data_IF_797144776301
#
_entry.id   IF_797144776301
#
_cell.length_a   1.000
_cell.length_b   1.000
_cell.length_c   1.000
_cell.angle_alpha   90.00
_cell.angle_beta   90.00
_cell.angle_gamma   90.00
#
_symmetry.space_group_name_H-M   'P 1'
#
loop_
_entity.id
_entity.type
_entity.pdbx_description
1 polymer ?
#
# COMPACT_ATOMS: atom_id res chain seq x y z
N UNK A 1 -15.46 -19.71 -4.56
CA UNK A 1 -15.17 -19.82 -2.98
C UNK A 1 -15.80 -18.79 -2.18
N UNK A 2 -16.31 -19.84 -0.69
CA UNK A 2 -16.88 -19.47 0.00
C UNK A 2 -16.19 -18.42 0.64
N UNK A 3 -17.27 -16.79 0.65
CA UNK A 3 -16.41 -16.01 1.83
C UNK A 3 -16.67 -16.39 2.84
N UNK A 4 -16.07 -17.03 3.96
CA UNK A 4 -15.69 -16.97 5.11
C UNK A 4 -16.80 -15.91 5.94
N UNK A 5 -17.83 -16.31 7.08
CA UNK A 5 -17.87 -15.24 7.69
C UNK A 5 -16.59 -14.28 8.67
N UNK A 6 -15.45 -14.21 9.05
CA UNK A 6 -14.29 -13.65 9.12
C UNK A 6 -14.14 -12.23 7.67
N UNK A 7 -15.01 -12.44 6.41
CA UNK A 7 -14.64 -11.41 5.74
C UNK A 7 -15.66 -9.96 6.33
N UNK A 8 -16.24 -10.03 7.18
CA UNK A 8 -17.56 -8.94 7.27
C UNK A 8 -16.89 -8.54 8.61
N UNK A 9 -16.33 -8.31 9.16
CA UNK A 9 -15.51 -7.65 10.64
C UNK A 9 -14.92 -6.23 10.20
N UNK A 10 -16.11 -5.59 10.67
CA UNK A 10 -15.80 -4.15 10.71
C UNK A 10 -14.68 -3.55 11.65
N UNK A 11 -13.38 -2.86 11.76
CA UNK A 11 -13.25 -2.39 12.80
C UNK A 11 -13.43 -0.74 13.08
N UNK A 12 -13.62 -0.30 13.95
CA UNK A 12 -13.86 0.87 14.49
C UNK A 12 -12.44 1.63 14.79
N UNK A 13 -12.75 3.04 14.92
CA UNK A 13 -11.71 4.04 15.36
C UNK A 13 -10.63 3.60 16.60
N UNK A 14 -11.20 3.42 17.18
CA UNK A 14 -10.58 2.88 18.90
C UNK A 14 -9.89 1.68 18.66
N UNK A 15 -10.12 0.31 17.42
CA UNK A 15 -9.20 -0.30 16.94
C UNK A 15 -8.01 -0.11 16.51
N UNK A 16 -8.08 0.75 15.44
CA UNK A 16 -7.17 1.26 14.09
C UNK A 16 -6.17 2.22 15.40
N UNK A 17 -6.40 3.00 16.35
CA UNK A 17 -5.46 3.51 17.06
C UNK A 17 -4.71 2.52 17.76
N UNK A 18 -4.71 0.71 18.02
CA UNK A 18 -3.89 0.08 17.95
C UNK A 18 -2.55 -0.01 17.44
N UNK A 19 -2.54 0.36 15.67
CA UNK A 19 -1.82 -0.52 15.59
C UNK A 19 -1.17 0.90 14.49
N UNK A 20 -1.73 2.48 14.59
CA UNK A 20 -1.50 3.81 14.30
C UNK A 20 -1.86 4.67 14.92
N UNK A 21 -0.76 6.17 15.18
CA UNK A 21 -1.44 7.28 15.95
C UNK A 21 -1.70 8.28 14.41
N UNK A 22 -1.56 8.14 13.39
CA UNK A 22 -1.69 8.80 12.33
C UNK A 22 -3.60 8.96 11.92
N UNK A 23 -3.90 9.97 12.03
CA UNK A 23 -5.07 9.72 11.76
C UNK A 23 -5.89 9.89 10.30
N UNK A 24 -4.93 10.64 9.54
CA UNK A 24 -4.61 9.72 7.66
C UNK A 24 -4.76 8.45 7.66
N UNK A 25 -3.91 8.06 8.39
CA UNK A 25 -4.22 6.31 8.56
C UNK A 25 -5.27 5.69 8.88
N UNK A 26 -5.97 5.86 10.19
CA UNK A 26 -7.08 5.42 10.30
C UNK A 26 -8.28 6.09 9.86
N UNK A 27 -8.27 6.86 8.74
CA UNK A 27 -9.08 7.24 7.75
C UNK A 27 -8.87 6.70 6.42
N UNK A 28 -7.98 5.96 6.17
CA UNK A 28 -7.55 5.30 4.74
C UNK A 28 -8.76 3.79 5.59
N UNK A 29 -7.97 2.91 6.30
CA UNK A 29 -8.31 2.05 7.04
C UNK A 29 -10.20 2.30 6.83
N UNK A 30 -10.33 2.98 7.64
CA UNK A 30 -11.69 3.44 7.67
C UNK A 30 -12.64 3.03 6.33
N UNK A 31 -11.73 3.74 5.08
CA UNK A 31 -12.03 4.17 3.97
C UNK A 31 -12.31 2.23 3.37
N UNK A 32 -10.95 1.83 3.57
CA UNK A 32 -10.48 0.07 2.66
C UNK A 32 -11.82 -1.13 3.27
N UNK A 33 -12.28 -0.49 4.24
CA UNK A 33 -12.99 -1.41 5.10
C UNK A 33 -14.73 -1.35 4.49
N UNK A 34 -15.05 -0.42 3.57
CA UNK A 34 -16.69 0.01 3.05
C UNK A 34 -15.82 -0.43 0.99
N UNK A 35 -15.25 -0.92 1.22
CA UNK A 35 -15.00 -0.99 0.15
C UNK A 35 -14.59 -3.01 -0.56
N UNK A 36 -14.67 -3.39 -1.57
CA UNK A 36 -14.46 -4.77 -2.06
C UNK A 36 -12.67 -4.90 -1.76
N UNK A 37 -11.83 -4.23 -1.33
CA UNK A 37 -10.62 -4.05 -1.02
C UNK A 37 -10.57 -4.26 0.89
N UNK A 38 -11.41 -4.13 1.36
CA UNK A 38 -11.77 -5.01 2.65
C UNK A 38 -10.72 -5.93 3.96
N UNK A 39 -10.52 -6.74 2.65
CA UNK A 39 -9.19 -7.78 3.21
C UNK A 39 -8.14 -7.20 3.49
N UNK A 40 -7.61 -5.84 2.96
CA UNK A 40 -6.40 -5.41 3.90
C UNK A 40 -6.85 -5.06 5.20
N UNK A 41 -7.97 -4.54 5.81
CA UNK A 41 -7.97 -3.64 6.79
C UNK A 41 -8.17 -5.08 7.59
N UNK A 42 -8.75 -6.49 7.09
CA UNK A 42 -8.67 -7.28 8.36
C UNK A 42 -7.10 -8.07 8.36
N UNK A 43 -6.05 -8.38 7.53
CA UNK A 43 -4.80 -8.73 6.94
C UNK A 43 -3.96 -8.04 8.61
N UNK A 44 -4.41 -6.19 8.15
CA UNK A 44 -3.68 -5.53 8.84
C UNK A 44 -3.61 -5.85 10.30
N UNK A 45 -5.47 -6.04 10.55
CA UNK A 45 -5.59 -6.06 11.95
C UNK A 45 -5.39 -6.80 13.01
N UNK A 46 -5.75 -8.20 12.03
CA UNK A 46 -5.72 -9.59 12.74
C UNK A 46 -4.39 -10.02 12.52
N UNK A 47 -3.38 -9.53 11.88
CA UNK A 47 -1.48 -9.85 12.27
C UNK A 47 -0.91 -8.63 13.06
N UNK A 48 -2.10 -7.70 13.32
CA UNK A 48 -1.37 -7.11 14.11
C UNK A 48 0.13 -6.11 13.75
N UNK A 49 -0.53 -5.44 12.49
CA UNK A 49 0.71 -4.68 11.70
C UNK A 49 0.50 -3.23 12.03
N UNK A 50 1.90 -2.88 12.14
CA UNK A 50 1.79 -1.24 12.69
C UNK A 50 2.19 -0.26 11.59
N UNK A 51 1.89 0.49 11.74
CA UNK A 51 1.98 1.74 10.40
C UNK A 51 2.13 2.77 11.06
N UNK A 52 3.39 3.05 10.41
CA UNK A 52 4.14 4.20 11.09
C UNK A 52 4.56 5.44 9.70
N UNK A 53 4.85 6.75 9.72
CA UNK A 53 5.35 7.75 8.42
C UNK A 53 6.86 7.84 9.44
N UNK A 54 7.94 7.55 8.39
CA UNK A 54 9.35 7.67 8.79
C UNK A 54 9.67 7.94 7.03
N UNK A 55 11.28 8.84 7.34
CA UNK A 55 11.72 9.09 6.28
C UNK A 55 12.77 7.69 5.79
N UNK A 56 12.21 7.07 4.73
CA UNK A 56 12.62 6.01 4.23
C UNK A 56 13.94 5.82 4.04
N UNK A 57 15.06 6.70 3.82
CA UNK A 57 16.16 6.77 3.19
C UNK A 57 16.85 6.99 4.92
N UNK A 58 16.15 6.56 6.31
CA UNK A 58 17.14 6.69 7.42
C UNK A 58 16.61 5.56 8.08
N UNK A 59 16.08 4.23 7.18
CA UNK A 59 16.40 2.57 6.96
C UNK A 59 17.44 2.62 6.26
N UNK A 60 17.88 2.97 4.99
CA UNK A 60 18.95 2.98 4.36
C UNK A 60 18.87 3.23 3.19
N UNK A 61 20.45 3.96 2.06
CA UNK A 61 20.61 4.33 1.33
C UNK A 61 19.73 4.02 -0.14
N UNK A 62 19.29 2.42 0.04
CA UNK A 62 19.02 2.38 -1.20
C UNK A 62 17.31 1.99 -1.19
N UNK A 63 16.66 2.58 -0.01
CA UNK A 63 15.03 3.16 0.47
C UNK A 63 14.76 4.44 -0.12
N UNK A 64 15.66 5.11 -0.86
CA UNK A 64 15.99 6.95 -0.46
C UNK A 64 14.34 7.12 -1.82
N UNK A 65 14.02 6.07 -2.49
CA UNK A 65 13.01 6.58 -3.61
C UNK A 65 12.08 5.57 -3.42
N UNK A 66 11.97 4.69 -1.78
CA UNK A 66 10.90 3.77 -1.84
C UNK A 66 9.86 4.96 -1.41
N UNK A 67 8.57 4.55 -1.46
CA UNK A 67 7.24 5.28 -1.12
C UNK A 67 6.71 4.48 0.23
N UNK A 68 7.06 3.28 0.03
CA UNK A 68 6.82 2.73 1.50
C UNK A 68 7.62 1.33 1.22
N UNK A 69 7.60 0.68 2.44
CA UNK A 69 8.22 -0.62 2.69
C UNK A 69 7.19 -1.50 4.03
N UNK A 70 6.87 -2.61 3.65
CA UNK A 70 6.74 -3.77 4.94
C UNK A 70 7.87 -4.25 5.16
N UNK A 71 8.28 -4.42 6.45
CA UNK A 71 9.22 -5.04 7.25
C UNK A 71 9.00 -6.10 8.04
N UNK A 72 9.65 -7.29 8.83
CA UNK A 72 9.40 -8.35 9.36
C UNK A 72 10.69 -8.29 10.25
N UNK A 73 10.46 -8.04 11.49
CA UNK A 73 11.61 -7.67 12.39
C UNK A 73 11.91 -9.40 13.41
N UNK A 74 12.97 -10.19 13.45
CA UNK A 74 13.10 -11.09 14.07
C UNK A 74 12.26 -11.69 15.31
N UNK A 75 11.83 -10.65 15.60
CA UNK A 75 10.46 -11.12 16.68
C UNK A 75 8.89 -11.42 15.87
N UNK A 76 8.95 -11.56 14.78
CA UNK A 76 8.04 -11.87 14.07
C UNK A 76 7.00 -10.58 14.32
N UNK A 77 7.38 -9.38 14.33
CA UNK A 77 6.36 -8.10 14.55
C UNK A 77 6.60 -7.32 13.01
N UNK A 78 5.59 -7.23 12.25
CA UNK A 78 5.25 -6.57 11.02
C UNK A 78 4.90 -5.03 11.11
N UNK A 79 6.17 -4.60 10.57
CA UNK A 79 5.22 -2.69 10.25
C UNK A 79 5.27 -2.55 8.75
N UNK A 80 4.65 -1.44 8.46
CA UNK A 80 4.47 -0.96 6.94
C UNK A 80 5.01 0.32 7.51
N UNK A 81 5.96 0.85 7.17
CA UNK A 81 6.52 2.50 6.87
C UNK A 81 6.15 2.90 5.41
N UNK A 82 5.65 4.28 5.81
CA UNK A 82 5.31 4.84 4.08
C UNK A 82 6.39 6.33 4.54
N UNK A 83 6.81 6.56 3.50
CA UNK A 83 7.98 7.78 3.36
C UNK A 83 7.21 9.16 4.16
N UNK A 84 7.50 9.76 5.18
CA UNK A 84 7.43 10.55 5.84
C UNK A 84 6.65 12.00 4.60
N UNK A 85 7.37 11.85 3.31
CA UNK A 85 6.61 12.94 2.45
C UNK A 85 5.43 12.74 2.01
N UNK A 86 5.10 11.48 2.13
CA UNK A 86 3.42 10.99 1.77
C UNK A 86 2.42 11.22 3.12
N UNK A 87 2.68 12.25 3.90
CA UNK A 87 2.06 11.72 5.66
C UNK A 87 0.61 13.40 5.15
N UNK A 88 0.70 14.02 4.15
CA UNK A 88 -0.11 14.89 3.85
C UNK A 88 -1.17 14.60 2.54
N UNK A 89 -1.10 13.44 2.21
CA UNK A 89 -1.02 12.70 1.15
C UNK A 89 -2.88 12.56 1.42
N UNK A 90 -3.69 12.52 0.76
CA UNK A 90 -5.23 11.89 0.82
C UNK A 90 -5.74 10.39 1.60
N UNK A 91 -5.98 10.28 2.34
CA UNK A 91 -6.42 8.98 3.12
C UNK A 91 -6.39 7.67 1.83
N UNK A 92 -7.39 8.60 0.72
CA UNK A 92 -7.99 7.27 -0.22
C UNK A 92 -6.42 7.11 -1.35
N UNK A 93 -5.14 7.87 -1.33
CA UNK A 93 -4.05 7.54 -1.33
C UNK A 93 -2.94 6.54 -0.64
N UNK A 94 -2.96 6.59 0.65
CA UNK A 94 -2.53 5.89 1.90
C UNK A 94 -3.39 5.03 1.81
N UNK A 95 -4.84 4.67 1.44
CA UNK A 95 -5.79 3.07 1.09
C UNK A 95 -4.97 2.65 0.18
N UNK A 96 -4.47 3.18 -1.16
CA UNK A 96 -4.05 2.23 -2.14
C UNK A 96 -2.64 1.76 -2.09
N UNK A 97 -1.59 2.40 -0.90
CA UNK A 97 -0.39 2.14 -1.13
C UNK A 97 -0.37 0.62 0.20
N UNK A 98 -1.65 1.38 1.49
CA UNK A 98 -1.46 -0.13 2.10
C UNK A 98 -2.20 -1.58 1.70
N UNK A 99 -2.73 -0.96 0.37
CA UNK A 99 -3.50 -2.49 -0.43
C UNK A 99 -2.14 -3.05 -1.19
N UNK A 100 -0.82 -2.15 -1.27
CA UNK A 100 0.32 -2.83 -1.71
C UNK A 100 1.17 -3.74 -0.93
N UNK A 101 1.61 -2.74 0.21
CA UNK A 101 2.36 -3.14 1.02
C UNK A 101 1.62 -4.19 1.72
N UNK A 102 0.18 -4.69 2.18
CA UNK A 102 0.05 -5.75 2.94
C UNK A 102 0.67 -7.22 2.28
N UNK A 103 0.39 -7.08 0.63
CA UNK A 103 1.23 -8.17 -0.04
C UNK A 103 2.60 -8.68 0.18
N UNK A 104 3.37 -8.08 1.23
CA UNK A 104 4.89 -8.22 1.61
C UNK A 104 4.68 -8.78 3.18
N UNK A 105 4.29 -9.73 3.04
CA UNK A 105 4.42 -10.57 4.35
C UNK A 105 5.57 -11.61 4.86
N UNK A 106 6.45 -11.58 4.11
CA UNK A 106 7.39 -12.12 4.79
C UNK A 106 8.84 -11.72 4.18
N UNK A 107 10.30 -12.18 4.43
CA UNK A 107 11.35 -11.44 4.37
C UNK A 107 11.80 -11.75 2.45
N UNK A 108 10.61 -12.60 1.90
CA UNK A 108 11.65 -13.18 0.38
C UNK A 108 10.52 -12.49 -0.53
N UNK A 109 10.33 -11.04 -0.63
CA UNK A 109 10.23 -10.31 -1.82
C UNK A 109 10.28 -10.88 -3.64
N UNK A 110 9.58 -11.14 -3.98
CA UNK A 110 9.70 -11.22 -6.07
C UNK A 110 9.24 -10.24 -6.70
N UNK A 111 10.06 -10.45 -7.73
CA UNK A 111 8.91 -9.11 -9.25
C UNK A 111 7.70 -9.75 -9.25
N UNK A 112 7.20 -11.48 -9.17
CA UNK A 112 6.02 -11.36 -9.57
C UNK A 112 5.55 -11.09 -8.68
N UNK A 113 5.96 -11.07 -7.23
CA UNK A 113 5.14 -10.37 -5.80
C UNK A 113 4.57 -8.99 -6.15
N UNK A 114 5.80 -7.92 -6.97
CA UNK A 114 5.76 -6.56 -6.76
C UNK A 114 4.57 -6.55 -7.89
N UNK A 115 4.68 -7.52 -9.18
CA UNK A 115 3.57 -7.07 -10.14
C UNK A 115 2.17 -7.30 -9.34
N UNK A 116 2.36 -7.82 -8.81
CA UNK A 116 0.41 -8.29 -7.56
C UNK A 116 0.01 -6.84 -6.94
N UNK A 117 1.23 -6.72 -6.48
CA UNK A 117 1.22 -5.28 -5.26
C UNK A 117 0.72 -4.25 -5.71
N UNK A 118 1.76 -3.77 -7.18
CA UNK A 118 1.05 -2.84 -7.93
C UNK A 118 -0.08 -2.86 -8.73
N UNK A 119 -0.66 -3.92 -9.21
CA UNK A 119 -2.37 -4.14 -9.84
C UNK A 119 -3.17 -4.16 -8.48
N UNK A 120 -2.70 -4.76 -7.59
CA UNK A 120 -3.86 -4.01 -6.34
C UNK A 120 -3.94 -2.60 -5.90
N UNK A 121 -2.56 -1.68 -5.75
CA UNK A 121 -3.11 -0.45 -5.53
C UNK A 121 -3.18 -0.08 -6.85
N UNK A 122 -3.14 -0.01 -7.79
CA UNK A 122 -3.62 0.28 -9.00
C UNK A 122 -5.10 0.43 -9.10
N UNK A 123 -5.48 -1.40 -8.51
CA UNK A 123 -6.71 -1.38 -8.44
C UNK A 123 -8.35 -0.27 -7.59
N UNK A 124 -7.24 -0.35 -6.01
CA UNK A 124 -7.39 0.24 -5.38
C UNK A 124 -7.48 1.99 -5.32
N UNK A 125 -6.49 2.49 -6.41
CA UNK A 125 -6.79 4.12 -6.64
C UNK A 125 -7.68 4.10 -7.45
N UNK A 126 -7.74 3.48 -8.61
CA UNK A 126 -9.01 3.56 -9.61
C UNK A 126 -10.31 3.77 -9.02
N UNK A 127 -10.87 2.29 -7.93
CA UNK A 127 -12.11 2.47 -7.07
C UNK A 127 -12.29 3.44 -6.09
N UNK A 128 -11.12 4.29 -5.41
CA UNK A 128 -11.09 5.46 -4.54
C UNK A 128 -11.58 6.68 -5.75
N UNK A 129 -10.61 6.92 -6.93
CA UNK A 129 -10.77 7.95 -7.82
C UNK A 129 -12.19 7.91 -8.08
N UNK A 130 -13.24 6.50 -8.57
CA UNK A 130 -14.59 6.72 -8.74
C UNK A 130 -15.61 7.02 -7.61
N UNK A 131 -15.04 6.20 -6.36
CA UNK A 131 -16.22 6.76 -5.09
C UNK A 131 -15.77 8.49 -4.60
N UNK A 132 -14.74 8.42 -4.91
CA UNK A 132 -14.50 10.31 -4.58
C UNK A 132 -13.70 11.01 -5.86
N UNK A 133 -14.52 11.77 -6.70
CA UNK A 133 -14.29 12.62 -7.77
C UNK A 133 -13.60 13.44 -7.84
N UNK A 134 -13.56 14.09 -6.32
CA UNK A 134 -12.95 14.90 -6.30
C UNK A 134 -11.49 14.57 -6.31
N UNK A 135 -11.08 13.55 -5.89
CA UNK A 135 -9.29 13.40 -6.48
C UNK A 135 -9.14 13.68 -7.53
N UNK A 136 -9.99 13.49 -8.41
CA UNK A 136 -9.52 14.36 -10.22
C UNK A 136 -9.27 15.95 -10.13
N UNK A 137 -9.86 16.38 -9.20
CA UNK A 137 -9.24 17.78 -9.12
C UNK A 137 -8.27 18.32 -8.47
N UNK A 138 -7.12 17.17 -8.14
CA UNK A 138 -5.86 17.58 -6.99
C UNK A 138 -4.87 18.21 -8.38
N UNK A 139 -4.82 19.08 -7.95
CA UNK A 139 -3.81 19.22 -8.79
C UNK A 139 -1.82 18.66 -8.89
N UNK A 140 -1.59 18.51 -10.03
CA UNK A 140 0.01 17.97 -10.34
C UNK A 140 0.74 18.44 -9.14
N UNK A 141 1.65 18.05 -8.36
CA UNK A 141 3.00 18.29 -7.73
C UNK A 141 2.06 18.66 -6.39
N UNK A 142 0.54 18.76 -5.99
CA UNK A 142 0.35 18.82 -4.42
C UNK A 142 0.76 17.55 -3.60
N UNK A 143 0.37 16.90 -4.47
CA UNK A 143 0.84 14.78 -3.11
C UNK A 143 1.34 13.97 -4.15
N UNK A 144 2.87 14.10 -4.04
CA UNK A 144 3.45 13.24 -4.09
C UNK A 144 3.20 11.61 -4.70
N UNK A 145 2.39 11.09 -3.74
CA UNK A 145 1.76 9.76 -3.20
C UNK A 145 0.89 9.79 -4.71
N UNK A 146 0.21 11.38 -4.90
CA UNK A 146 -1.31 11.01 -5.58
C UNK A 146 -0.26 11.37 -7.34
N UNK A 147 0.96 11.74 -7.56
CA UNK A 147 1.24 12.22 -8.68
C UNK A 147 1.66 10.72 -9.02
N UNK A 148 2.20 9.67 -8.05
CA UNK A 148 2.99 8.33 -8.73
C UNK A 148 1.49 7.76 -8.86
N UNK A 149 0.59 7.66 -8.20
CA UNK A 149 -0.96 7.00 -8.80
C UNK A 149 -1.37 7.00 -9.75
N UNK A 150 -1.07 8.57 -10.07
CA UNK A 150 -2.19 9.08 -11.08
C UNK A 150 -0.82 8.55 -12.39
N UNK A 151 0.64 8.30 -12.49
CA UNK A 151 1.38 7.93 -13.22
C UNK A 151 0.84 6.40 -13.58
N UNK A 152 0.84 5.77 -13.07
CA UNK A 152 0.22 4.17 -12.89
C UNK A 152 -0.75 3.93 -13.65
N UNK A 153 -1.82 4.82 -13.78
CA UNK A 153 -2.64 4.71 -14.31
C UNK A 153 -2.48 4.65 -15.92
N UNK A 154 -1.63 5.47 -15.72
CA UNK A 154 -0.83 5.95 -17.63
C UNK A 154 -0.03 4.84 -18.10
N UNK A 155 0.78 4.24 -17.33
CA UNK A 155 1.33 3.32 -17.48
C UNK A 155 0.29 2.06 -18.10
N UNK A 156 -0.38 1.97 -17.08
CA UNK A 156 -1.77 0.60 -17.58
C UNK A 156 -2.66 0.92 -18.52
N UNK A 157 -2.84 2.10 -18.82
CA UNK A 157 -3.74 2.63 -20.40
C UNK A 157 -2.51 2.20 -21.48
N UNK A 158 -1.29 2.47 -21.17
CA UNK A 158 -0.43 1.88 -22.08
C UNK A 158 0.14 0.73 -22.36
N UNK A 159 -0.31 0.08 -21.44
CA UNK A 159 0.00 -1.78 -21.23
C UNK A 159 1.71 -1.49 -21.08
N UNK A 160 2.14 -0.74 -20.18
CA UNK A 160 3.81 -0.47 -20.07
C UNK A 160 4.13 -0.49 -18.43
N UNK A 161 3.03 -1.04 -17.58
CA UNK A 161 3.12 -0.87 -16.13
C UNK A 161 4.10 -2.28 -15.56
N UNK A 162 4.28 -3.50 -16.18
CA UNK A 162 4.88 -4.38 -15.85
C UNK A 162 6.12 -3.96 -16.62
N UNK A 163 6.25 -3.83 -17.88
CA UNK A 163 7.83 -3.87 -18.24
C UNK A 163 8.33 -2.46 -17.26
N UNK A 164 7.50 -1.55 -16.90
CA UNK A 164 8.14 -0.49 -16.02
C UNK A 164 8.53 -1.13 -14.27
N UNK A 165 7.45 -1.73 -13.99
CA UNK A 165 7.88 -2.65 -12.67
C UNK A 165 9.19 -3.62 -12.81
N UNK A 166 9.37 -4.18 -13.57
CA UNK A 166 10.48 -5.16 -14.12
C UNK A 166 11.94 -4.65 -14.49
N UNK A 167 11.97 -3.42 -15.10
CA UNK A 167 13.07 -2.35 -15.11
C UNK A 167 13.49 -1.24 -14.06
N UNK A 168 12.02 -1.31 -13.27
CA UNK A 168 12.75 -0.62 -11.37
C UNK A 168 14.42 -1.48 -10.88
N UNK A 169 15.05 0.37 -10.42
CA UNK A 169 16.46 -0.37 -10.56
C UNK A 169 15.90 -0.99 -8.77
N UNK A 170 15.44 -0.16 -8.12
CA UNK A 170 14.81 -0.68 -6.76
C UNK A 170 14.61 -2.53 -6.77
N UNK A 171 14.35 -3.27 -7.59
CA UNK A 171 14.06 -4.42 -7.86
C UNK A 171 14.79 -5.18 -8.57
N UNK A 172 16.23 -4.66 -8.65
CA UNK A 172 16.66 -5.30 -9.32
C UNK A 172 17.54 -6.79 -8.72
N UNK A 173 17.58 -7.05 -7.86
CA UNK A 173 18.11 -7.76 -6.64
C UNK A 173 16.92 -8.66 -6.05
N UNK A 174 15.74 -8.41 -6.86
CA UNK A 174 14.76 -9.77 -6.28
C UNK A 174 14.70 -10.85 -7.31
N UNK A 175 14.72 -11.59 -6.67
CA UNK A 175 14.18 -12.95 -7.58
C UNK A 175 13.09 -13.10 -8.38
N UNK A 176 12.95 -13.76 -9.96
CA UNK A 176 11.77 -13.74 -10.43
C UNK A 176 10.12 -14.41 -9.66
N UNK A 177 10.45 -15.36 -8.75
CA UNK A 177 9.30 -15.79 -7.78
C UNK A 177 10.08 -15.92 -6.66
N UNK A 178 8.67 -16.06 -5.85
CA UNK A 178 8.82 -16.25 -4.35
C UNK A 178 8.12 -17.10 -3.58
N UNK A 179 8.09 -17.94 -2.48
CA UNK A 179 7.84 -18.84 -2.21
C UNK A 179 6.09 -18.66 -1.62
N UNK A 180 4.97 -18.27 -2.52
CA UNK A 180 3.55 -17.74 -2.23
C UNK A 180 2.87 -17.40 -3.51
N UNK A 181 4.30 -17.19 -4.40
CA UNK A 181 4.12 -15.92 -5.45
C UNK A 181 4.22 -16.78 -6.84
#
# INVERSE_FOLDING_TARGET
ASATAQDTKLYTTGEFYRITRDDGVVKALLLLQHTEAKSVVYTIMEDNIHIVFKPLVTMGKQYKQADALSWVFDNGEQMIFIDSLHHNAPPQAIAAILAHEVLHDDDVNSITEELVAWRQELRVWRMMKHMYPALKTIQPKQYPLVDRLNAMIVLDDRHTLDETIRSNKGYSHLPPHSPGF
#
